data_IF_074706167329
#
_entry.id   IF_074706167329
#
_cell.length_a   1.000
_cell.length_b   1.000
_cell.length_c   1.000
_cell.angle_alpha   90.00
_cell.angle_beta   90.00
_cell.angle_gamma   90.00
#
_symmetry.space_group_name_H-M   'P 1'
#
loop_
_entity.id
_entity.type
_entity.pdbx_description
1 polymer ?
#
# COMPACT_ATOMS: atom_id res chain seq x y z
N UNK A 1 10.26 8.71 1.50
CA UNK A 1 9.56 8.52 0.42
C UNK A 1 9.35 10.09 -0.43
N UNK A 2 10.12 11.17 -0.53
CA UNK A 2 9.77 12.47 0.11
C UNK A 2 9.08 12.79 -1.47
N UNK A 3 9.87 12.35 -2.32
CA UNK A 3 9.52 12.46 -3.87
C UNK A 3 7.87 12.45 -4.13
N UNK A 4 7.58 11.38 -3.71
CA UNK A 4 6.05 10.71 -4.50
C UNK A 4 5.03 11.34 -2.43
N UNK A 5 5.81 11.82 -1.56
CA UNK A 5 4.64 12.46 -1.03
C UNK A 5 4.86 14.01 -1.20
N UNK A 6 5.96 14.53 -2.11
CA UNK A 6 5.71 15.58 -2.36
C UNK A 6 4.53 16.34 -3.26
N UNK A 7 4.08 15.02 -4.17
CA UNK A 7 3.77 15.18 -5.42
C UNK A 7 2.62 14.60 -5.46
N UNK A 8 2.01 14.00 -4.14
CA UNK A 8 0.65 13.24 -4.09
C UNK A 8 0.49 11.79 -4.66
N UNK A 9 1.60 11.42 -5.29
CA UNK A 9 1.94 9.95 -5.99
C UNK A 9 1.22 8.89 -4.78
N UNK A 10 1.02 8.29 -5.47
CA UNK A 10 0.27 6.83 -4.66
C UNK A 10 1.71 5.24 -5.53
N UNK A 11 2.35 4.79 -4.92
CA UNK A 11 3.43 3.80 -5.11
C UNK A 11 2.88 2.36 -4.90
N UNK A 12 2.83 1.91 -6.21
CA UNK A 12 2.53 0.57 -5.96
C UNK A 12 3.77 -0.41 -5.84
N UNK A 13 3.74 -1.36 -5.50
CA UNK A 13 4.83 -2.16 -5.07
C UNK A 13 4.95 -3.99 -4.97
N UNK A 14 5.56 -4.42 -4.80
CA UNK A 14 5.85 -5.98 -4.73
C UNK A 14 6.43 -5.93 -3.26
N UNK A 15 6.98 -5.33 -3.05
CA UNK A 15 7.97 -5.03 -1.94
C UNK A 15 7.73 -4.67 -0.79
N UNK A 16 7.99 -5.84 0.25
CA UNK A 16 7.30 -5.97 1.85
C UNK A 16 7.59 -4.75 2.47
N UNK A 17 9.15 -4.19 2.49
CA UNK A 17 9.63 -3.15 3.41
C UNK A 17 8.89 -1.96 3.58
N UNK A 18 8.47 -1.34 2.22
CA UNK A 18 7.36 -0.02 2.60
C UNK A 18 6.56 0.04 3.52
N UNK A 19 6.01 -0.67 4.12
CA UNK A 19 4.94 -0.96 5.14
C UNK A 19 6.12 -0.64 7.00
N UNK A 20 7.28 -1.53 6.93
CA UNK A 20 8.15 -1.43 7.72
C UNK A 20 8.80 0.50 7.19
N UNK A 21 9.22 0.94 6.66
CA UNK A 21 9.65 2.22 6.10
C UNK A 21 8.06 3.04 6.57
N UNK A 22 7.36 2.64 6.20
CA UNK A 22 6.15 4.11 6.71
C UNK A 22 5.48 3.87 8.08
N UNK A 23 5.75 2.23 8.75
CA UNK A 23 5.35 2.53 10.66
C UNK A 23 7.11 2.88 11.24
N UNK A 24 8.24 2.20 10.26
CA UNK A 24 9.02 3.27 11.25
C UNK A 24 9.35 4.75 11.41
N UNK A 25 8.83 5.50 10.01
CA UNK A 25 8.85 6.68 9.74
C UNK A 25 7.50 7.61 10.32
N UNK A 26 6.82 6.92 10.77
CA UNK A 26 5.35 7.21 11.11
C UNK A 26 4.62 8.28 10.34
N UNK A 27 5.22 7.91 8.65
CA UNK A 27 4.98 8.65 7.57
C UNK A 27 3.03 9.23 7.10
N UNK A 28 2.51 10.13 7.67
CA UNK A 28 0.96 10.04 6.55
C UNK A 28 1.02 9.67 5.44
N UNK A 29 2.00 9.66 4.55
CA UNK A 29 2.22 9.88 2.59
C UNK A 29 3.71 9.31 2.67
N UNK A 30 3.38 8.93 1.28
CA UNK A 30 2.43 8.60 0.22
C UNK A 30 1.61 7.58 0.76
N UNK A 31 0.85 7.18 0.38
CA UNK A 31 0.19 6.18 0.40
C UNK A 31 1.18 4.85 -0.89
N UNK A 32 0.53 3.68 -0.33
CA UNK A 32 1.40 2.90 -0.56
C UNK A 32 0.39 1.56 -0.95
N UNK A 33 0.70 1.03 -1.93
CA UNK A 33 -0.03 -0.57 -2.90
C UNK A 33 0.37 -1.70 -3.26
N UNK A 34 0.82 -2.11 -1.88
CA UNK A 34 1.24 -3.82 -1.56
C UNK A 34 0.75 -4.65 -2.57
N UNK A 35 1.36 -5.07 -3.85
CA UNK A 35 0.82 -6.21 -4.15
C UNK A 35 1.55 -7.55 -3.77
N UNK A 36 0.94 -8.32 -2.94
CA UNK A 36 1.13 -9.87 -2.82
C UNK A 36 0.15 -11.19 -3.36
N UNK A 37 1.24 -11.48 -4.30
CA UNK A 37 0.93 -12.48 -5.21
C UNK A 37 1.93 -12.98 -5.53
N UNK A 38 1.74 -14.54 -6.04
CA UNK A 38 2.99 -14.99 -6.66
C UNK A 38 3.15 -14.87 -8.44
N UNK A 39 2.24 -14.73 -9.06
CA UNK A 39 2.04 -14.51 -10.32
C UNK A 39 1.68 -12.72 -10.03
N UNK A 40 2.69 -12.26 -10.83
CA UNK A 40 2.50 -11.15 -11.12
C UNK A 40 2.19 -9.87 -12.68
N UNK A 41 1.87 -11.65 -12.93
CA UNK A 41 1.05 -10.56 -14.56
C UNK A 41 0.00 -10.12 -14.22
N UNK A 42 0.01 -9.41 -15.06
CA UNK A 42 -0.80 -8.42 -15.38
C UNK A 42 -2.25 -8.94 -15.99
N UNK A 43 -2.08 -9.52 -16.69
CA UNK A 43 -3.43 -10.70 -17.22
C UNK A 43 -4.24 -11.32 -16.22
N UNK A 44 -2.98 -11.78 -15.30
CA UNK A 44 -3.84 -12.69 -13.75
C UNK A 44 -4.13 -11.72 -12.72
N UNK A 45 -3.28 -10.60 -12.16
CA UNK A 45 -3.43 -9.58 -11.16
C UNK A 45 -4.24 -8.53 -11.28
N UNK A 46 -3.94 -7.93 -12.92
CA UNK A 46 -4.25 -6.14 -13.12
C UNK A 46 -5.45 -5.93 -12.95
N UNK A 47 -6.76 -6.53 -13.43
CA UNK A 47 -7.97 -6.44 -13.27
C UNK A 47 -8.41 -6.29 -11.69
N UNK A 48 -7.55 -7.35 -10.83
CA UNK A 48 -7.94 -7.08 -9.17
C UNK A 48 -7.31 -5.80 -8.65
N UNK A 49 -6.25 -5.62 -8.81
CA UNK A 49 -5.18 -4.10 -8.68
C UNK A 49 -5.94 -3.07 -9.03
N UNK A 50 -6.63 -2.90 -10.13
CA UNK A 50 -7.76 -1.54 -11.12
C UNK A 50 -8.85 -1.46 -9.89
N UNK A 51 -9.06 -2.91 -9.47
CA UNK A 51 -10.90 -2.85 -8.99
C UNK A 51 -10.61 -2.11 -7.92
N UNK A 52 -9.56 -2.91 -7.18
CA UNK A 52 -8.88 -2.11 -5.41
C UNK A 52 -8.56 -1.04 -5.24
N UNK A 53 -7.74 -0.12 -6.22
CA UNK A 53 -7.85 1.25 -6.83
C UNK A 53 -8.98 2.15 -6.59
N UNK A 54 -10.02 1.69 -7.88
CA UNK A 54 -11.02 2.47 -7.85
C UNK A 54 -11.58 2.30 -6.36
N UNK A 55 -11.51 1.34 -5.58
CA UNK A 55 -12.59 0.80 -4.57
C UNK A 55 -11.70 1.73 -3.33
N UNK A 56 -10.73 1.72 -3.24
CA UNK A 56 -9.90 2.06 -2.07
C UNK A 56 -9.39 3.81 -2.49
N UNK A 57 -10.20 4.22 -3.42
CA UNK A 57 -9.58 5.95 -3.87
C UNK A 57 -9.72 6.89 -2.79
N UNK A 58 -10.56 7.10 -2.19
CA UNK A 58 -10.40 7.80 -0.93
C UNK A 58 -9.53 7.53 -0.29
N UNK A 59 -9.41 6.14 0.62
CA UNK A 59 -8.38 6.07 1.60
C UNK A 59 -7.22 6.21 1.14
N UNK A 60 -6.69 6.08 -0.35
CA UNK A 60 -5.41 5.96 -1.09
C UNK A 60 -5.52 7.71 -1.19
N UNK A 61 -6.33 8.88 -1.53
CA UNK A 61 -5.88 9.78 -1.53
C UNK A 61 -5.83 10.62 0.16
N UNK A 62 -6.22 10.04 1.31
CA UNK A 62 -5.96 10.51 2.39
C UNK A 62 -4.51 10.31 3.10
N UNK A 63 -4.41 8.71 2.39
CA UNK A 63 -2.91 8.38 3.23
C UNK A 63 -3.35 6.93 3.42
N UNK A 64 -3.21 6.07 2.76
CA UNK A 64 -3.43 4.58 3.24
C UNK A 64 -1.79 3.46 2.55
N UNK A 65 -2.16 2.17 3.21
CA UNK A 65 -0.97 0.94 2.80
C UNK A 65 -2.38 0.27 2.19
N UNK A 66 -2.69 0.11 1.59
CA UNK A 66 -3.62 -0.99 0.43
C UNK A 66 -2.61 -1.98 0.59
N UNK A 67 -3.14 -3.18 0.59
CA UNK A 67 -2.22 -4.43 0.65
C UNK A 67 -3.93 -5.41 -0.40
N UNK A 68 -3.25 -6.03 -1.47
CA UNK A 68 -3.96 -6.62 -2.67
C UNK A 68 -3.24 -7.78 -2.50
N UNK A 69 -3.96 -8.89 -2.60
CA UNK A 69 -4.09 -10.85 -2.79
C UNK A 69 -5.15 -11.11 -3.35
N UNK A 70 -4.43 -12.30 -4.00
CA UNK A 70 -5.03 -13.03 -4.69
C UNK A 70 -6.67 -13.24 -4.21
N UNK A 71 -7.05 -13.62 -2.59
CA UNK A 71 -8.04 -13.81 -1.64
C UNK A 71 -8.41 -12.40 -1.18
N UNK A 72 -7.77 -11.73 -0.43
CA UNK A 72 -8.07 -10.07 0.07
C UNK A 72 -7.87 -8.49 -0.30
N UNK A 73 -8.63 -7.72 -0.39
CA UNK A 73 -8.25 -6.61 -0.51
C UNK A 73 -8.35 -6.08 1.19
N UNK A 74 -6.91 -5.70 1.36
CA UNK A 74 -6.73 -4.84 2.80
C UNK A 74 -6.08 -3.31 3.03
N UNK A 75 -6.97 -2.39 3.40
CA UNK A 75 -7.00 -1.10 3.49
C UNK A 75 -6.41 -1.08 5.33
N UNK A 76 -5.09 -0.04 4.90
CA UNK A 76 -4.62 0.07 6.79
C UNK A 76 -4.29 2.26 6.20
N UNK A 77 -5.08 2.87 6.97
CA UNK A 77 -5.02 4.10 6.82
C UNK A 77 -3.20 4.62 7.82
N UNK A 78 -2.74 5.52 7.32
CA UNK A 78 -1.53 5.94 8.04
C UNK A 78 -2.00 6.82 8.79
N UNK A 79 -0.99 7.30 10.08
CA UNK A 79 0.37 6.44 10.20
C UNK A 79 0.17 5.38 10.74
N UNK A 80 0.87 4.00 10.13
CA UNK A 80 1.10 3.01 10.56
C UNK A 80 2.07 3.34 12.24
N UNK A 81 1.13 2.15 13.05
CA UNK A 81 1.99 2.05 14.45
C UNK A 81 3.02 1.18 13.92
N UNK A 82 4.43 1.45 14.57
CA UNK A 82 5.65 0.69 14.85
C UNK A 82 5.37 -0.63 15.09
N UNK A 83 6.02 -2.18 15.11
CA UNK A 83 5.71 -3.36 15.76
C UNK A 83 6.70 -3.14 16.92
N UNK A 84 6.18 -2.69 17.71
CA UNK A 84 7.33 -3.25 19.16
C UNK A 84 7.73 -4.56 19.44
N UNK A 85 8.68 -5.08 19.21
CA UNK A 85 9.31 -6.46 19.27
C UNK A 85 8.66 -6.89 20.63
N UNK A 86 7.82 -6.99 21.48
CA UNK A 86 7.03 -7.56 22.53
C UNK A 86 6.21 -8.60 22.41
N UNK A 87 5.77 -8.55 20.91
CA UNK A 87 4.44 -9.65 20.55
C UNK A 87 4.74 -11.55 20.50
#
# INVERSE_FOLDING_TARGET
>A
MTYAKANDYIVPTHDLDFSTILAATHGEKPSVVQIRVDDVNPDAIGKQVIAALQQMSTDLADGALLTVDTNRTRVRLLPLQPRTLED
#
